data_IF_606699087771
#
_entry.id   IF_606699087771
#
_cell.length_a   1.000
_cell.length_b   1.000
_cell.length_c   1.000
_cell.angle_alpha   90.00
_cell.angle_beta   90.00
_cell.angle_gamma   90.00
#
_symmetry.space_group_name_H-M   'P 1'
#
loop_
_entity.id
_entity.type
_entity.pdbx_description
1 polymer ?
#
# COMPACT_ATOMS: atom_id res chain seq x y z
N UNK A 1 -30.76 -11.03 33.71
CA UNK A 1 -30.05 -11.41 32.67
C UNK A 1 -28.70 -11.36 33.21
N UNK A 2 -27.99 -12.81 33.01
CA UNK A 2 -25.96 -13.17 33.63
C UNK A 2 -25.39 -12.79 33.23
N UNK A 3 -24.67 -11.43 33.37
CA UNK A 3 -23.41 -11.03 32.91
C UNK A 3 -22.29 -12.15 32.91
N UNK A 4 -21.84 -12.99 32.55
CA UNK A 4 -20.91 -14.12 33.02
C UNK A 4 -19.61 -13.25 33.32
N UNK A 5 -19.36 -12.70 34.31
CA UNK A 5 -17.80 -11.73 34.83
C UNK A 5 -16.83 -12.80 34.90
N UNK A 6 -15.74 -12.77 33.53
CA UNK A 6 -14.18 -13.68 33.68
C UNK A 6 -13.45 -12.90 34.66
N UNK A 7 -12.93 -13.78 35.32
CA UNK A 7 -12.35 -13.56 36.22
C UNK A 7 -10.38 -13.34 35.77
N UNK A 8 -9.95 -12.41 36.88
CA UNK A 8 -9.14 -11.61 36.47
C UNK A 8 -7.81 -12.31 36.16
N UNK A 9 -7.68 -13.65 36.26
CA UNK A 9 -6.47 -14.77 35.99
C UNK A 9 -7.24 -16.35 35.03
N UNK A 10 -8.29 -15.59 34.47
CA UNK A 10 -8.59 -16.25 33.35
C UNK A 10 -7.62 -16.78 32.07
N UNK A 11 -7.69 -17.77 31.82
CA UNK A 11 -6.68 -18.15 30.50
C UNK A 11 -7.82 -18.54 29.73
N UNK A 12 -7.41 -18.41 28.38
CA UNK A 12 -7.89 -18.83 27.09
C UNK A 12 -7.68 -19.65 26.04
N UNK A 13 -8.02 -20.73 25.78
CA UNK A 13 -6.93 -21.59 24.48
C UNK A 13 -7.68 -20.94 22.98
N UNK A 14 -6.57 -20.36 22.56
CA UNK A 14 -6.79 -19.39 21.00
C UNK A 14 -6.12 -20.84 20.33
N UNK A 15 -7.43 -21.52 19.21
CA UNK A 15 -6.76 -22.03 18.25
C UNK A 15 -7.07 -21.76 16.80
N UNK A 16 -6.00 -22.03 16.27
CA UNK A 16 -6.09 -21.11 14.63
C UNK A 16 -6.32 -22.96 14.08
N UNK A 17 -7.85 -23.00 13.59
CA UNK A 17 -7.98 -23.88 12.58
C UNK A 17 -8.42 -24.23 11.23
N UNK A 18 -7.88 -24.94 10.32
CA UNK A 18 -7.87 -25.15 9.06
C UNK A 18 -9.34 -25.82 8.88
N UNK A 19 -10.24 -25.73 8.50
CA UNK A 19 -11.66 -26.15 7.63
C UNK A 19 -10.93 -26.49 6.45
N UNK A 20 -10.66 -27.74 6.38
CA UNK A 20 -10.50 -28.53 5.44
C UNK A 20 -11.17 -29.53 5.52
N UNK A 21 -12.50 -30.24 4.36
CA UNK A 21 -13.42 -30.89 4.21
C UNK A 21 -14.40 -31.45 5.73
N UNK A 22 -15.63 -31.30 5.14
CA UNK A 22 -16.50 -31.64 6.10
C UNK A 22 -16.44 -32.35 7.03
N UNK A 23 -16.07 -32.30 8.18
CA UNK A 23 -15.90 -32.79 9.50
C UNK A 23 -14.32 -33.58 10.04
N UNK A 24 -13.79 -32.67 9.66
CA UNK A 24 -12.10 -32.60 10.36
C UNK A 24 -11.56 -31.58 10.65
N UNK A 25 -12.02 -30.68 11.62
CA UNK A 25 -11.49 -29.63 12.09
C UNK A 25 -10.09 -30.16 12.50
N UNK A 26 -9.13 -29.62 11.55
CA UNK A 26 -7.39 -29.47 12.02
C UNK A 26 -7.25 -28.30 12.78
N UNK A 27 -6.37 -28.45 13.68
CA UNK A 27 -5.57 -27.50 14.92
C UNK A 27 -4.73 -27.81 14.10
N UNK A 28 -4.12 -25.98 14.06
CA UNK A 28 -3.07 -25.95 12.94
C UNK A 28 -2.29 -25.06 13.75
N UNK A 29 -2.90 -23.93 15.19
CA UNK A 29 -1.85 -23.67 16.16
C UNK A 29 -3.07 -23.78 17.66
N UNK A 30 -2.22 -24.04 18.44
CA UNK A 30 -2.79 -23.77 19.77
C UNK A 30 -2.24 -22.86 20.86
N UNK A 31 -2.65 -21.76 21.54
CA UNK A 31 -1.92 -20.79 22.56
C UNK A 31 -2.74 -20.44 23.61
N UNK A 32 -2.24 -20.58 24.39
CA UNK A 32 -2.86 -20.28 26.03
C UNK A 32 -2.37 -18.71 26.30
N UNK A 33 -3.63 -18.13 26.06
CA UNK A 33 -3.66 -15.98 26.55
C UNK A 33 -4.64 -16.18 27.73
N UNK A 34 -3.77 -15.11 28.70
CA UNK A 34 -3.92 -14.78 29.97
C UNK A 34 -5.36 -13.76 29.38
N UNK A 35 -6.06 -12.99 29.82
CA UNK A 35 -7.27 -11.72 30.16
C UNK A 35 -6.09 -10.75 29.75
N UNK A 36 -4.65 -10.73 30.74
CA UNK A 36 -4.02 -9.80 30.85
C UNK A 36 -2.99 -9.35 29.21
N UNK A 37 -2.94 -10.37 28.75
CA UNK A 37 -2.03 -10.73 27.76
C UNK A 37 -2.80 -10.29 26.35
N UNK A 38 -4.32 -9.84 26.25
CA UNK A 38 -5.02 -9.90 25.79
C UNK A 38 -5.14 -7.96 25.57
N UNK A 39 -5.14 -7.38 24.59
CA UNK A 39 -5.33 -5.93 24.73
C UNK A 39 -6.87 -5.19 25.07
N UNK A 40 -6.28 -4.68 26.71
CA UNK A 40 -7.49 -4.14 26.95
C UNK A 40 -8.49 -3.08 25.60
N UNK A 41 -10.17 -3.74 25.99
CA UNK A 41 -10.59 -2.85 24.98
C UNK A 41 -10.40 -1.59 25.29
N UNK A 42 -9.78 -0.76 26.69
CA UNK A 42 -9.87 0.55 26.73
C UNK A 42 -8.74 1.27 25.80
N UNK A 43 -7.55 0.41 25.44
CA UNK A 43 -6.54 0.47 24.35
C UNK A 43 -6.99 0.64 22.63
N UNK A 44 -8.23 0.26 22.66
CA UNK A 44 -8.47 -0.51 21.09
C UNK A 44 -9.51 1.25 20.87
N UNK A 45 -9.47 1.01 19.43
CA UNK A 45 -10.33 2.10 19.37
C UNK A 45 -11.44 1.25 17.63
N UNK A 46 -12.25 1.54 17.16
CA UNK A 46 -12.65 1.41 16.23
C UNK A 46 -12.28 2.81 15.40
N UNK A 47 -12.19 2.43 14.22
CA UNK A 47 -12.03 3.09 13.04
C UNK A 47 -12.75 3.32 11.59
N UNK A 48 -13.84 4.21 11.98
CA UNK A 48 -14.77 4.11 10.67
C UNK A 48 -14.54 5.40 9.52
N UNK A 49 -13.33 5.23 8.58
CA UNK A 49 -12.76 5.97 7.72
C UNK A 49 -12.68 5.44 6.55
N UNK A 50 -12.46 6.45 5.16
CA UNK A 50 -12.41 6.08 4.35
C UNK A 50 -11.23 6.40 3.63
N UNK A 51 -10.16 5.52 2.90
CA UNK A 51 -9.20 5.64 2.34
C UNK A 51 -9.10 5.56 0.93
N UNK A 52 -8.47 6.38 -0.25
CA UNK A 52 -8.12 6.05 -1.00
C UNK A 52 -6.72 5.74 -1.41
N UNK A 53 -6.86 4.23 -2.16
CA UNK A 53 -5.30 3.91 -2.08
C UNK A 53 -5.13 3.56 -3.89
N UNK A 54 -3.70 4.12 -4.45
CA UNK A 54 -3.77 4.38 -5.15
C UNK A 54 -2.70 3.80 -5.63
N UNK A 55 -2.67 2.88 -7.09
CA UNK A 55 -1.25 2.05 -7.18
C UNK A 55 -1.05 1.64 -8.52
N UNK A 56 -0.11 1.50 -9.17
CA UNK A 56 0.07 1.05 -10.63
C UNK A 56 0.70 0.29 -10.25
N UNK A 57 0.31 -0.84 -12.01
CA UNK A 57 0.71 -2.10 -12.18
C UNK A 57 1.08 -2.63 -13.66
N UNK A 58 3.02 -2.89 -13.72
CA UNK A 58 3.23 -3.12 -15.05
C UNK A 58 3.17 -4.53 -15.99
N UNK A 59 2.10 -5.02 -14.74
CA UNK A 59 2.09 -6.38 -15.36
C UNK A 59 0.31 -7.09 -14.97
N UNK A 60 0.03 -7.58 -15.26
CA UNK A 60 -1.65 -8.10 -14.62
C UNK A 60 -0.79 -8.96 -13.46
N UNK A 61 -1.41 -8.85 -11.84
CA UNK A 61 -1.08 -8.71 -11.05
C UNK A 61 -2.31 -9.34 -9.85
N UNK A 62 -2.21 -10.69 -9.32
CA UNK A 62 -3.03 -10.55 -7.89
C UNK A 62 -2.19 -10.16 -6.62
N UNK A 63 -3.31 -9.48 -6.15
CA UNK A 63 -3.04 -8.69 -5.00
C UNK A 63 -3.90 -8.78 -3.68
N UNK A 64 -2.97 -8.34 -2.51
CA UNK A 64 -3.79 -9.16 -1.51
C UNK A 64 -3.76 -7.84 -0.80
N UNK A 65 -4.68 -7.19 -0.58
CA UNK A 65 -4.71 -5.73 0.32
C UNK A 65 -5.37 -5.59 2.26
N UNK A 66 -4.49 -5.51 2.58
CA UNK A 66 -4.64 -5.50 4.53
C UNK A 66 -4.33 -4.29 4.93
N UNK A 67 -4.62 -3.89 6.03
CA UNK A 67 -4.29 -3.38 7.56
C UNK A 67 -3.47 -3.57 7.93
N UNK A 68 -2.13 -3.00 8.07
CA UNK A 68 -1.18 -3.40 9.20
C UNK A 68 -1.01 -2.21 10.25
N UNK A 69 0.30 -2.30 11.16
CA UNK A 69 0.96 -1.55 12.30
C UNK A 69 1.75 -1.29 11.45
N UNK A 70 3.14 -0.87 12.22
CA UNK A 70 4.48 -0.22 11.49
C UNK A 70 5.62 -1.43 12.05
N UNK A 71 4.79 -2.43 12.51
CA UNK A 71 5.60 -3.54 12.36
C UNK A 71 5.19 -4.72 11.69
N UNK A 72 4.29 -4.58 10.44
CA UNK A 72 3.46 -5.64 9.64
C UNK A 72 2.70 -6.24 10.75
N UNK A 73 2.77 -6.38 11.92
CA UNK A 73 1.12 -6.99 12.64
C UNK A 73 0.05 -6.63 11.12
N UNK A 74 -0.83 -7.78 10.64
CA UNK A 74 -2.04 -8.00 10.42
C UNK A 74 -3.14 -7.91 11.20
N UNK A 75 -3.68 -6.69 10.76
CA UNK A 75 -5.36 -6.17 11.69
C UNK A 75 -6.46 -6.54 10.74
N UNK A 76 -6.63 -6.43 9.68
CA UNK A 76 -7.48 -6.49 8.73
C UNK A 76 -7.13 -6.91 7.35
N UNK A 77 -7.81 -8.11 7.02
CA UNK A 77 -7.51 -8.28 5.50
C UNK A 77 -8.97 -7.29 4.54
N UNK A 78 -8.85 -6.85 3.36
CA UNK A 78 -9.96 -6.17 2.71
C UNK A 78 -10.13 -7.08 1.40
N UNK A 79 -9.22 -7.81 0.69
CA UNK A 79 -9.48 -8.40 -0.07
C UNK A 79 -8.06 -9.50 -0.33
N UNK A 80 -8.13 -10.91 -0.88
CA UNK A 80 -7.30 -11.60 -1.19
C UNK A 80 -7.42 -12.26 -2.43
N UNK A 81 -6.02 -12.62 -3.19
CA UNK A 81 -5.93 -12.97 -4.50
C UNK A 81 -6.80 -12.50 -5.67
N UNK A 82 -6.87 -10.66 -5.83
CA UNK A 82 -8.35 -10.53 -7.17
C UNK A 82 -6.89 -9.33 -7.50
N UNK A 83 -7.65 -9.92 -9.06
CA UNK A 83 -6.90 -9.77 -9.71
C UNK A 83 -7.01 -8.50 -10.74
N UNK A 84 -5.79 -8.14 -11.14
CA UNK A 84 -5.60 -6.77 -11.35
C UNK A 84 -5.24 -6.74 -12.79
N UNK A 85 -5.78 -6.18 -13.83
CA UNK A 85 -5.04 -5.98 -15.14
C UNK A 85 -3.89 -4.75 -15.03
N UNK A 86 -2.58 -4.47 -15.83
CA UNK A 86 -1.45 -3.87 -16.17
C UNK A 86 -2.65 -2.24 -16.25
N UNK A 87 -2.10 -1.41 -15.16
CA UNK A 87 -2.58 -0.03 -15.41
C UNK A 87 -1.66 0.95 -15.13
N UNK A 88 -2.13 2.36 -16.13
CA UNK A 88 -0.89 2.94 -15.49
C UNK A 88 -1.34 3.80 -14.29
N UNK A 89 -2.57 3.78 -13.72
CA UNK A 89 -3.17 3.84 -12.45
C UNK A 89 -4.30 3.74 -12.04
N UNK A 90 -4.28 2.79 -10.64
CA UNK A 90 -5.46 2.23 -10.45
C UNK A 90 -5.73 3.19 -9.29
N UNK A 91 -7.25 3.16 -8.90
CA UNK A 91 -7.91 3.93 -7.52
C UNK A 91 -8.82 2.93 -6.76
N UNK A 92 -8.67 2.91 -5.88
CA UNK A 92 -9.65 2.21 -5.24
C UNK A 92 -10.12 3.02 -3.55
N UNK A 93 -11.56 2.67 -3.34
CA UNK A 93 -11.61 3.20 -1.59
C UNK A 93 -12.01 2.13 -1.09
N UNK A 94 -11.07 2.36 0.49
CA UNK A 94 -11.61 1.39 1.28
C UNK A 94 -12.32 2.20 2.48
N UNK A 95 -13.15 1.44 2.93
CA UNK A 95 -13.39 1.40 3.73
C UNK A 95 -13.14 0.62 5.11
N UNK A 96 -12.79 1.55 6.46
CA UNK A 96 -12.05 1.21 7.46
C UNK A 96 -13.24 0.48 8.53
N UNK A 97 -13.62 -0.35 8.92
CA UNK A 97 -14.44 -0.80 10.38
C UNK A 97 -13.74 -1.92 10.68
N UNK A 98 -12.86 -1.21 11.66
CA UNK A 98 -11.57 -2.56 12.07
C UNK A 98 -11.21 -1.88 13.69
N UNK A 99 -11.13 -2.83 14.78
CA UNK A 99 -10.52 -2.62 15.94
C UNK A 99 -9.15 -2.33 16.03
N UNK A 100 -8.43 -1.42 16.25
CA UNK A 100 -7.18 -1.39 16.25
C UNK A 100 -6.32 -0.58 17.55
N UNK A 101 -5.23 -0.83 17.94
CA UNK A 101 -4.96 -0.27 19.05
C UNK A 101 -5.01 1.88 18.98
N UNK A 102 -5.31 2.50 20.21
CA UNK A 102 -5.62 3.61 19.51
C UNK A 102 -4.28 4.61 19.34
N UNK A 103 -2.85 4.04 20.14
CA UNK A 103 -1.44 4.49 19.70
C UNK A 103 -0.92 3.56 18.66
N UNK A 104 -0.46 4.12 17.49
CA UNK A 104 0.47 3.48 16.64
C UNK A 104 0.24 4.62 15.22
N UNK A 105 1.15 3.65 14.08
CA UNK A 105 1.07 4.12 12.55
C UNK A 105 0.50 2.71 11.77
N UNK A 106 -0.48 2.89 11.22
CA UNK A 106 -1.50 2.06 10.35
C UNK A 106 -1.11 2.36 9.08
N UNK A 107 -0.58 1.37 8.20
CA UNK A 107 -0.79 1.42 6.81
C UNK A 107 -1.71 0.41 6.39
N UNK A 108 -2.42 1.03 5.09
CA UNK A 108 -2.91 -0.25 3.62
C UNK A 108 -1.68 -0.19 3.14
N UNK A 109 -1.38 -1.50 2.65
CA UNK A 109 -0.31 -2.47 2.18
C UNK A 109 -1.08 -3.50 1.42
N UNK A 110 -0.72 -3.07 -0.23
CA UNK A 110 -0.93 -3.99 -1.08
C UNK A 110 0.22 -4.97 -1.06
N UNK A 111 -0.05 -6.16 -1.12
CA UNK A 111 1.03 -7.20 -1.70
C UNK A 111 0.99 -7.99 -2.91
N UNK A 112 1.68 -8.83 -3.61
CA UNK A 112 1.28 -9.59 -4.56
C UNK A 112 1.39 -10.77 -4.39
N UNK A 113 1.19 -12.18 -4.70
CA UNK A 113 1.26 -13.51 -4.52
C UNK A 113 2.54 -13.46 -3.98
N UNK A 114 3.58 -13.68 -4.43
CA UNK A 114 4.77 -13.41 -3.80
C UNK A 114 4.94 -13.03 -2.59
N UNK A 115 4.27 -11.80 -2.22
CA UNK A 115 4.06 -11.27 -0.85
C UNK A 115 5.36 -10.11 -1.24
N UNK A 116 5.50 -9.34 -1.93
CA UNK A 116 6.29 -8.21 -2.64
C UNK A 116 5.38 -7.13 -2.49
N UNK A 117 5.44 -5.89 -1.75
CA UNK A 117 4.57 -4.89 -1.69
C UNK A 117 4.53 -4.13 -2.60
N UNK A 118 3.22 -3.89 -3.58
CA UNK A 118 2.96 -2.76 -4.41
C UNK A 118 2.92 -1.53 -4.12
N UNK A 119 2.03 -1.13 -3.08
CA UNK A 119 2.18 -0.24 -2.12
C UNK A 119 1.57 0.04 -1.23
N UNK A 120 1.86 0.90 -0.54
CA UNK A 120 1.56 1.42 0.72
C UNK A 120 0.80 3.07 1.02
N UNK A 121 -0.35 2.56 1.89
CA UNK A 121 -0.69 4.25 1.72
C UNK A 121 -1.14 4.18 3.47
N UNK A 122 -0.73 5.38 4.19
CA UNK A 122 -1.02 5.53 5.70
C UNK A 122 -2.23 5.57 5.94
N UNK A 123 -3.09 5.24 6.86
CA UNK A 123 -3.76 5.20 7.47
C UNK A 123 -3.91 5.96 8.81
N UNK A 124 -4.97 7.38 8.83
CA UNK A 124 -5.20 8.17 9.54
C UNK A 124 -6.56 7.67 10.40
N UNK A 125 -5.74 7.16 11.49
CA UNK A 125 -6.66 7.19 12.73
C UNK A 125 -7.56 7.44 13.40
N UNK A 126 -7.25 9.21 13.85
CA UNK A 126 -8.23 9.96 14.66
C UNK A 126 -9.23 11.14 13.49
N UNK A 127 -10.31 10.76 14.11
CA UNK A 127 -11.41 11.39 13.70
C UNK A 127 -12.22 10.65 12.24
N UNK A 128 -13.57 10.84 12.22
CA UNK A 128 -14.20 10.47 10.90
C UNK A 128 -13.44 11.61 10.03
N UNK A 129 -12.27 11.16 9.34
CA UNK A 129 -11.92 11.64 8.06
C UNK A 129 -12.18 11.00 6.82
N UNK A 130 -12.96 10.80 5.74
CA UNK A 130 -13.21 10.56 4.95
C UNK A 130 -12.47 12.19 4.07
N UNK A 131 -11.09 12.14 4.24
CA UNK A 131 -10.44 12.37 3.21
C UNK A 131 -10.68 12.61 1.64
N UNK A 132 -11.44 13.37 0.87
CA UNK A 132 -11.55 13.76 -0.06
C UNK A 132 -10.25 13.91 -0.66
N UNK A 133 -9.56 12.81 -1.14
CA UNK A 133 -8.31 13.36 -2.43
C UNK A 133 -8.89 14.04 -3.23
N UNK A 134 -8.62 15.19 -3.64
CA UNK A 134 -8.64 15.48 -4.60
C UNK A 134 -8.06 15.32 -5.93
N UNK A 135 -8.02 14.95 -6.87
CA UNK A 135 -7.43 14.59 -8.33
C UNK A 135 -6.74 15.52 -8.74
N UNK A 136 -5.33 15.79 -8.08
CA UNK A 136 -4.22 16.90 -8.80
C UNK A 136 -3.71 16.78 -10.31
N UNK A 137 -3.06 17.52 -10.90
CA UNK A 137 -2.54 16.79 -12.34
C UNK A 137 -1.17 18.24 -12.03
N UNK A 138 -0.29 17.12 -12.20
CA UNK A 138 0.93 17.02 -11.60
C UNK A 138 1.82 17.35 -13.42
N UNK A 139 2.62 19.04 -13.69
CA UNK A 139 4.14 18.66 -14.45
C UNK A 139 4.90 18.98 -14.16
N UNK A 140 5.99 18.59 -15.49
CA UNK A 140 7.30 18.49 -15.19
C UNK A 140 8.16 18.41 -16.14
N UNK A 141 9.24 18.96 -17.05
CA UNK A 141 9.80 18.68 -17.65
C UNK A 141 11.16 17.72 -17.40
N UNK A 142 11.33 16.87 -17.67
CA UNK A 142 12.16 15.68 -17.17
C UNK A 142 13.41 16.09 -17.66
N UNK A 143 14.40 16.55 -17.66
CA UNK A 143 15.83 16.35 -18.68
C UNK A 143 16.76 15.92 -18.54
N UNK A 144 18.02 15.15 -19.65
CA UNK A 144 18.83 14.15 -19.12
C UNK A 144 19.46 14.02 -20.74
N UNK A 145 21.21 13.98 -20.15
CA UNK A 145 21.68 13.71 -21.42
C UNK A 145 22.13 13.10 -21.89
N UNK A 146 22.49 11.83 -22.42
CA UNK A 146 23.06 10.56 -22.76
C UNK A 146 24.08 10.83 -23.71
N UNK A 147 24.63 10.11 -22.80
CA UNK A 147 26.05 9.89 -23.78
C UNK A 147 25.91 9.11 -24.87
N UNK A 148 25.61 7.94 -25.08
CA UNK A 148 25.14 6.86 -25.71
C UNK A 148 23.83 6.73 -25.66
N UNK A 149 23.10 6.16 -27.19
CA UNK A 149 21.81 5.65 -27.40
C UNK A 149 21.70 4.98 -26.32
N UNK A 150 20.33 5.14 -25.39
CA UNK A 150 19.71 3.87 -24.82
C UNK A 150 18.44 3.46 -25.18
N UNK A 151 18.31 2.23 -24.96
CA UNK A 151 17.18 1.62 -25.49
C UNK A 151 16.42 0.65 -24.51
N UNK A 152 15.14 0.52 -24.54
CA UNK A 152 13.82 0.32 -23.36
C UNK A 152 14.12 0.89 -21.93
N UNK A 153 14.74 2.44 -22.49
CA UNK A 153 13.96 3.36 -21.17
C UNK A 153 12.60 3.35 -20.95
N UNK A 154 12.45 3.33 -19.77
CA UNK A 154 11.02 3.45 -19.00
C UNK A 154 11.40 4.95 -17.96
N UNK A 155 10.44 5.78 -17.58
CA UNK A 155 10.79 6.80 -17.02
C UNK A 155 9.36 7.07 -16.13
N UNK A 156 9.58 6.26 -14.46
CA UNK A 156 8.44 6.03 -13.71
C UNK A 156 8.49 7.25 -12.33
N UNK A 157 7.76 7.55 -11.84
CA UNK A 157 7.11 8.38 -10.85
C UNK A 157 6.81 7.63 -9.66
N UNK A 158 7.81 8.00 -8.87
CA UNK A 158 7.65 7.63 -7.00
C UNK A 158 7.12 8.69 -6.62
N UNK A 159 6.03 8.28 -5.09
CA UNK A 159 6.27 9.05 -4.14
C UNK A 159 7.49 9.14 -3.04
N UNK A 160 7.08 9.68 -1.99
CA UNK A 160 8.41 9.59 -0.34
C UNK A 160 8.04 7.79 0.12
N UNK A 161 7.03 7.29 0.04
CA UNK A 161 6.85 5.94 0.00
C UNK A 161 7.54 4.67 -0.40
N UNK A 162 8.22 5.10 -1.56
CA UNK A 162 8.59 4.08 -2.71
C UNK A 162 7.21 3.86 -3.94
N UNK A 163 6.05 4.44 -3.56
CA UNK A 163 5.25 3.55 -4.08
C UNK A 163 5.19 4.18 -5.64
N UNK A 164 4.90 3.28 -6.61
CA UNK A 164 4.83 3.58 -8.00
C UNK A 164 3.31 4.40 -8.15
N UNK A 165 3.40 5.53 -8.64
CA UNK A 165 2.22 6.46 -9.11
C UNK A 165 1.86 6.61 -10.30
N UNK A 166 2.76 7.32 -10.79
CA UNK A 166 2.66 6.85 -12.78
C UNK A 166 3.21 6.35 -13.60
N UNK A 167 3.39 5.70 -14.91
CA UNK A 167 4.38 5.57 -15.50
C UNK A 167 4.35 6.70 -17.13
N UNK A 168 5.64 7.32 -16.67
CA UNK A 168 5.64 8.51 -18.31
C UNK A 168 5.99 7.70 -18.88
N UNK A 169 6.48 7.25 -19.14
CA UNK A 169 7.63 6.29 -20.31
C UNK A 169 7.72 4.92 -20.47
N UNK A 170 7.71 4.06 -21.01
CA UNK A 170 7.96 2.66 -21.14
C UNK A 170 8.28 2.32 -22.51
N UNK A 171 9.30 1.06 -21.98
CA UNK A 171 10.54 0.51 -23.12
C UNK A 171 10.21 1.85 -24.82
N UNK A 172 10.95 2.41 -24.41
CA UNK A 172 10.97 3.76 -25.13
C UNK A 172 12.75 3.91 -25.50
N UNK A 173 12.91 4.14 -26.96
CA UNK A 173 14.08 4.50 -27.26
C UNK A 173 14.85 5.63 -27.19
N UNK A 174 15.83 6.14 -26.92
CA UNK A 174 16.34 7.56 -26.84
C UNK A 174 17.89 7.37 -27.23
N UNK A 175 17.83 8.70 -28.31
CA UNK A 175 19.35 8.84 -28.95
C UNK A 175 19.94 9.33 -28.09
N UNK A 176 21.19 9.82 -28.28
CA UNK A 176 22.32 10.27 -27.41
C UNK A 176 22.37 11.39 -27.74
N UNK A 177 22.38 12.52 -26.44
CA UNK A 177 22.46 13.93 -26.64
C UNK A 177 21.38 14.49 -25.85
N UNK A 178 21.41 15.92 -25.55
CA UNK A 178 20.33 16.56 -24.89
C UNK A 178 18.75 16.15 -25.00
N UNK A 179 18.09 15.95 -24.00
CA UNK A 179 16.53 15.58 -24.34
C UNK A 179 15.60 16.33 -23.17
N UNK A 180 15.18 16.86 -23.31
CA UNK A 180 13.70 17.43 -22.38
C UNK A 180 12.23 16.88 -22.49
N UNK A 181 11.75 15.79 -21.66
CA UNK A 181 10.78 15.34 -22.01
C UNK A 181 9.82 15.75 -20.97
N UNK A 182 8.99 16.65 -21.79
CA UNK A 182 7.42 17.04 -21.24
C UNK A 182 6.70 16.03 -20.51
N UNK A 183 6.44 16.26 -19.06
CA UNK A 183 5.57 14.64 -18.27
C UNK A 183 4.47 15.94 -17.60
N UNK A 184 3.67 14.68 -17.47
CA UNK A 184 1.73 15.09 -17.19
C UNK A 184 1.45 14.01 -16.36
N UNK A 185 1.21 14.13 -15.00
CA UNK A 185 -0.12 12.45 -14.78
C UNK A 185 -0.60 13.52 -13.22
N UNK A 186 -1.64 12.21 -13.22
CA UNK A 186 -3.05 12.82 -12.13
C UNK A 186 -2.21 12.08 -10.92
N UNK A 187 -2.17 13.08 -9.52
CA UNK A 187 -2.31 11.69 -8.43
C UNK A 187 -3.49 12.57 -7.20
N UNK A 188 -3.59 11.90 -6.17
CA UNK A 188 -3.67 12.19 -4.76
C UNK A 188 -3.65 12.23 -3.85
N UNK A 189 -2.15 12.55 -4.03
CA UNK A 189 -1.52 12.70 -2.24
C UNK A 189 -1.49 14.19 -1.71
N UNK A 190 -2.02 15.22 -2.52
CA UNK A 190 -2.08 16.33 -2.01
C UNK A 190 -1.23 17.46 -2.78
N UNK A 191 -1.19 19.14 -2.20
CA UNK A 191 -0.10 19.67 -2.45
C UNK A 191 0.68 19.57 -2.04
N UNK A 192 2.42 19.95 -2.55
CA UNK A 192 3.56 19.77 -1.57
C UNK A 192 4.18 18.42 -1.72
N UNK A 193 3.34 17.61 -1.95
CA UNK A 193 4.28 15.98 -1.80
C UNK A 193 5.74 16.09 -3.02
N UNK A 194 6.23 14.98 -2.17
CA UNK A 194 7.27 14.79 -2.90
C UNK A 194 7.56 13.48 -4.10
N UNK A 195 7.84 13.85 -5.62
CA UNK A 195 7.90 13.29 -6.20
C UNK A 195 8.98 12.83 -6.83
N UNK A 196 9.62 11.45 -6.86
CA UNK A 196 11.22 11.13 -7.64
C UNK A 196 11.18 10.41 -9.18
N UNK A 197 11.24 11.44 -9.76
CA UNK A 197 11.22 10.69 -11.30
C UNK A 197 12.54 9.82 -11.50
N UNK A 198 12.74 8.82 -11.39
CA UNK A 198 13.71 7.39 -12.10
C UNK A 198 13.28 7.18 -13.50
N UNK A 199 14.72 7.38 -14.11
CA UNK A 199 14.56 7.13 -15.50
C UNK A 199 15.65 5.81 -15.39
N UNK A 200 15.08 4.67 -15.76
CA UNK A 200 15.82 3.35 -16.35
C UNK A 200 16.61 3.01 -17.27
N UNK A 201 17.46 2.27 -17.51
CA UNK A 201 17.39 1.32 -19.21
C UNK A 201 16.34 0.50 -18.74
N UNK A 202 16.53 -0.47 -19.71
CA UNK A 202 15.95 -1.86 -20.39
C UNK A 202 16.19 -2.88 -19.16
N UNK A 203 17.22 -2.93 -18.58
CA UNK A 203 17.93 -3.82 -17.41
C UNK A 203 17.54 -3.49 -15.65
N UNK A 204 16.66 -2.00 -15.46
CA UNK A 204 16.76 -1.38 -14.64
C UNK A 204 17.57 -0.53 -13.82
N UNK A 205 19.01 -0.36 -14.92
CA UNK A 205 19.96 0.54 -14.18
C UNK A 205 19.49 2.27 -14.09
N UNK A 206 19.54 2.64 -13.13
CA UNK A 206 19.05 3.82 -13.02
C UNK A 206 20.00 4.80 -13.63
N UNK A 207 19.37 5.75 -15.00
CA UNK A 207 20.27 6.62 -15.86
C UNK A 207 20.42 8.25 -14.69
N UNK A 208 18.80 8.60 -14.65
CA UNK A 208 18.79 9.83 -13.94
C UNK A 208 17.56 9.21 -12.69
N UNK A 209 17.56 10.67 -11.94
CA UNK A 209 16.04 10.40 -10.74
C UNK A 209 16.50 12.24 -11.03
N UNK A 210 15.18 12.65 -10.52
CA UNK A 210 15.08 14.28 -10.32
C UNK A 210 13.42 14.23 -9.02
N UNK A 211 13.94 14.94 -8.26
CA UNK A 211 13.36 15.44 -7.20
C UNK A 211 12.57 16.57 -7.64
N UNK A 212 11.16 16.34 -7.39
CA UNK A 212 10.01 18.16 -7.56
C UNK A 212 9.37 17.31 -6.10
N UNK A 213 8.56 19.17 -5.96
CA UNK A 213 7.37 19.02 -5.43
C UNK A 213 6.40 19.11 -6.02
N UNK A 214 5.23 19.02 -5.77
CA UNK A 214 3.72 18.65 -6.76
C UNK A 214 3.40 19.92 -5.70
N UNK A 215 2.87 20.73 -6.94
CA UNK A 215 2.08 21.65 -7.47
C UNK A 215 0.31 21.65 -6.65
#
# INVERSE_FOLDING_TARGET
MFGQQIGEEATFKVRLINPAKENEERVLAEQEINKNSIAHNEDMKLIETENKFVFVLDEPTKLNLALYDDQNHLFKTYFTDKEYNKSAQTVINIRHNAFIPKSGTYFLIAKDENGKEVGRERVYTDGYKIERKEMLVQRHNFEVNLVDPVSGVSLDVYDQYGNKVANILENSGLHHGYRTIPTVFKHYLGRGQTFYFRMTDRNGVLIKEEVITGK
#
